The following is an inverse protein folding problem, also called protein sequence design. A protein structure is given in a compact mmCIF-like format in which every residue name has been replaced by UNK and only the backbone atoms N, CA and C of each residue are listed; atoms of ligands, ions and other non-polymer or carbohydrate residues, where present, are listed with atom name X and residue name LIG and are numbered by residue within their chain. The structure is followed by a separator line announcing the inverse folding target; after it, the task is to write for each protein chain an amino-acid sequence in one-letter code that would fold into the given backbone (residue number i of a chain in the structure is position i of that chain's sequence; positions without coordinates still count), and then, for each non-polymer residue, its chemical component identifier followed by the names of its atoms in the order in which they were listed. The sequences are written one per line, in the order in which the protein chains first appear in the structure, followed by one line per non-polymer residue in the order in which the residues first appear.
data_IF_484260805177
#
_entry.id   IF_484260805177
#
_cell.length_a   1.000
_cell.length_b   1.000
_cell.length_c   1.000
_cell.angle_alpha   90.00
_cell.angle_beta   90.00
_cell.angle_gamma   90.00
#
_symmetry.space_group_name_H-M   'P 1'
#
loop_
_entity.id
_entity.type
_entity.pdbx_description
1 polymer ?
#
# COMPACT_ATOMS: atom_id res chain seq x y z
N UNK A 1 -19.75 2.05 2.17
CA UNK A 1 -19.76 3.06 3.87
C UNK A 1 -18.51 3.89 3.28
N UNK A 2 -18.15 5.34 3.87
CA UNK A 2 -17.40 6.22 3.26
C UNK A 2 -16.01 5.77 4.51
N UNK A 3 -15.11 5.98 4.11
CA UNK A 3 -13.93 5.30 3.98
C UNK A 3 -13.37 6.36 5.64
N UNK A 4 -14.61 6.61 6.38
CA UNK A 4 -14.44 8.04 7.24
C UNK A 4 -13.04 7.83 8.28
N UNK A 5 -12.41 6.64 8.69
CA UNK A 5 -12.10 6.40 9.85
C UNK A 5 -10.05 6.15 9.57
N UNK A 6 -9.48 5.85 8.74
CA UNK A 6 -8.65 5.74 8.09
C UNK A 6 -7.77 7.30 8.50
N UNK A 7 -7.07 6.93 9.91
CA UNK A 7 -6.20 8.22 10.10
C UNK A 7 -4.88 9.30 9.30
N UNK A 8 -4.84 9.99 8.84
CA UNK A 8 -4.06 11.44 8.12
C UNK A 8 -2.63 10.53 8.16
N UNK A 9 -2.23 10.36 8.95
CA UNK A 9 -0.49 9.15 8.85
C UNK A 9 -0.73 8.30 8.59
N UNK A 10 -1.54 7.33 8.47
CA UNK A 10 -1.77 6.55 7.06
C UNK A 10 -1.98 6.26 6.08
N UNK A 11 -2.93 7.32 5.55
CA UNK A 11 -3.26 8.14 4.59
C UNK A 11 -1.68 8.45 3.80
N UNK A 12 -1.18 9.11 4.61
CA UNK A 12 0.17 10.43 4.18
C UNK A 12 1.19 8.83 3.58
N UNK A 13 1.44 7.89 4.52
CA UNK A 13 2.21 7.22 4.59
C UNK A 13 1.71 6.60 3.31
N UNK A 14 0.76 5.72 2.80
CA UNK A 14 0.60 5.21 1.93
C UNK A 14 0.16 6.22 0.53
N UNK A 15 0.45 7.29 0.89
CA UNK A 15 0.57 8.20 -0.42
C UNK A 15 1.88 8.44 -0.75
N UNK A 16 2.74 8.01 0.39
CA UNK A 16 4.30 8.31 -0.18
C UNK A 16 4.99 7.03 -0.80
N UNK A 17 4.58 6.30 -0.29
CA UNK A 17 4.68 4.92 -0.91
C UNK A 17 3.94 4.67 -2.58
N UNK A 18 2.94 5.03 -2.68
CA UNK A 18 2.39 5.04 -4.18
C UNK A 18 3.41 6.25 -4.85
N UNK A 19 3.70 7.35 -4.62
CA UNK A 19 4.40 8.62 -5.17
C UNK A 19 5.74 8.00 -4.82
N UNK A 20 6.27 6.97 -4.30
CA UNK A 20 7.95 6.79 -4.32
C UNK A 20 7.94 5.68 -5.47
N UNK A 21 6.61 4.46 -5.59
CA UNK A 21 6.83 3.37 -6.57
C UNK A 21 6.39 3.87 -7.59
N UNK A 22 5.80 5.05 -8.48
CA UNK A 22 5.67 5.90 -9.16
C UNK A 22 7.17 5.95 -9.99
N UNK A 23 8.04 6.20 -9.43
CA UNK A 23 9.20 6.61 -9.49
C UNK A 23 10.30 4.98 -10.18
N UNK A 24 9.87 3.65 -9.56
CA UNK A 24 10.37 2.50 -10.08
C UNK A 24 9.01 1.83 -10.70
N UNK A 25 9.38 1.70 -12.15
CA UNK A 25 8.48 1.40 -13.07
C UNK A 25 8.08 -0.37 -13.23
N UNK A 26 9.63 -0.26 -12.88
CA UNK A 26 9.53 -1.99 -13.01
C UNK A 26 8.84 -2.68 -11.59
N UNK A 27 8.99 -1.74 -10.54
CA UNK A 27 8.19 -2.80 -9.45
C UNK A 27 6.85 -2.51 -9.51
N UNK A 28 6.39 -0.96 -10.02
CA UNK A 28 5.00 -0.61 -10.11
C UNK A 28 4.13 -2.03 -10.90
N UNK A 29 4.93 -2.19 -12.36
CA UNK A 29 4.71 -2.65 -13.09
C UNK A 29 4.27 -3.95 -12.33
N UNK A 30 5.26 -4.76 -11.73
CA UNK A 30 5.06 -5.80 -10.59
C UNK A 30 3.87 -6.36 -9.88
N UNK A 31 3.84 -4.57 -9.01
CA UNK A 31 2.66 -5.08 -8.29
C UNK A 31 1.28 -4.89 -8.80
N UNK A 32 1.18 -4.30 -9.83
CA UNK A 32 -0.04 -4.01 -10.86
C UNK A 32 -0.27 -5.66 -11.68
N UNK A 33 0.70 -6.39 -12.04
CA UNK A 33 0.35 -7.32 -12.43
C UNK A 33 -0.11 -8.45 -11.42
N UNK A 34 0.27 -8.57 -10.00
CA UNK A 34 0.00 -9.35 -9.09
C UNK A 34 -1.31 -8.92 -8.40
N UNK A 35 -1.55 -7.58 -8.94
CA UNK A 35 -3.14 -7.06 -7.50
C UNK A 35 -4.33 -7.23 -8.73
N UNK A 36 -3.51 -7.55 -10.11
CA UNK A 36 -4.74 -7.34 -10.98
C UNK A 36 -5.41 -6.28 -11.98
N UNK A 37 -4.49 -5.06 -11.35
CA UNK A 37 -4.83 -3.70 -11.84
C UNK A 37 -3.96 -3.58 -13.12
N UNK A 38 -5.29 -2.89 -13.77
CA UNK A 38 -4.47 -1.80 -14.91
C UNK A 38 -3.97 -0.65 -15.05
N UNK A 39 -2.91 -0.47 -15.92
CA UNK A 39 -2.17 1.11 -15.29
C UNK A 39 -2.96 1.84 -15.51
N UNK A 40 -4.31 2.03 -16.43
CA UNK A 40 -5.42 2.79 -16.60
C UNK A 40 -6.10 2.95 -15.98
N UNK A 41 -6.22 1.78 -14.96
CA UNK A 41 -7.30 1.77 -14.04
C UNK A 41 -6.72 1.77 -12.70
N UNK A 42 -5.51 2.31 -12.62
CA UNK A 42 -4.59 2.65 -10.98
C UNK A 42 -5.15 3.81 -10.44
N UNK A 43 -5.82 5.20 -11.33
CA UNK A 43 -6.25 6.15 -10.15
C UNK A 43 -7.30 5.92 -9.74
N UNK A 44 -8.21 4.89 -10.51
CA UNK A 44 -9.38 4.20 -9.79
C UNK A 44 -9.40 3.37 -8.64
N UNK A 45 -8.31 2.91 -8.83
CA UNK A 45 -7.79 1.72 -7.76
C UNK A 45 -7.33 2.56 -6.55
N UNK A 46 -6.62 3.44 -6.27
CA UNK A 46 -6.19 3.82 -5.19
C UNK A 46 -7.21 4.91 -4.55
N UNK A 47 -8.44 4.75 -4.81
CA UNK A 47 -9.26 5.30 -4.03
C UNK A 47 -10.25 3.77 -3.19
N UNK A 48 -9.34 2.68 -3.62
CA UNK A 48 -9.96 1.86 -2.32
C UNK A 48 -9.14 1.12 -1.90
N UNK A 49 -9.30 0.89 -0.22
CA UNK A 49 -8.69 0.70 0.53
C UNK A 49 -7.82 -0.43 0.82
N UNK A 50 -8.60 -1.91 -0.05
CA UNK A 50 -7.73 -3.06 0.18
C UNK A 50 -6.85 -3.07 -0.92
N UNK A 51 -6.80 -1.94 -1.80
CA UNK A 51 -5.68 -2.25 -2.77
C UNK A 51 -4.63 -1.42 -2.17
N UNK A 52 -4.61 -0.44 -1.67
CA UNK A 52 -3.25 0.60 -0.51
C UNK A 52 -3.58 -0.71 0.66
N UNK A 53 -4.26 -0.95 1.22
CA UNK A 53 -3.22 -2.57 1.98
C UNK A 53 -2.64 -3.40 1.01
N UNK A 54 -3.21 -3.97 -0.30
CA UNK A 54 -2.76 -4.89 -0.68
C UNK A 54 -0.96 -4.00 -0.96
N UNK A 55 -0.87 -2.79 -1.73
CA UNK A 55 0.61 -2.20 -2.27
C UNK A 55 1.36 -1.90 -0.72
N UNK A 56 0.82 -2.01 0.59
CA UNK A 56 1.69 -1.75 1.85
C UNK A 56 2.43 -3.08 2.18
N UNK A 57 1.60 -3.64 1.85
CA UNK A 57 1.77 -5.56 2.00
C UNK A 57 2.83 -5.91 1.14
N UNK A 58 2.46 -5.34 0.15
CA UNK A 58 3.81 -5.68 -1.33
C UNK A 58 5.00 -5.47 -1.27
N UNK A 59 5.21 -3.89 -0.63
CA UNK A 59 6.35 -3.46 -0.07
C UNK A 59 6.84 -4.09 1.09
N UNK A 60 6.10 -4.31 2.47
CA UNK A 60 6.57 -5.81 3.55
C UNK A 60 7.09 -7.17 3.26
N UNK A 61 6.70 -7.34 2.01
CA UNK A 61 7.27 -8.95 1.56
C UNK A 61 8.88 -8.45 1.19
N UNK A 62 8.96 -7.50 0.79
CA UNK A 62 10.34 -7.67 -0.09
C UNK A 62 10.78 -6.51 0.99
N UNK A 63 12.03 -6.91 2.16
CA UNK A 63 12.66 -6.30 3.15
C UNK A 63 13.64 -5.06 2.36
N UNK A 64 14.33 -5.27 1.76
CA UNK A 64 15.08 -4.23 1.19
C UNK A 64 14.15 -3.08 0.26
N UNK A 65 13.22 -3.27 -0.57
CA UNK A 65 12.19 -2.80 -0.83
C UNK A 65 11.87 -1.79 0.41
N UNK A 66 11.13 -2.39 1.07
CA UNK A 66 10.93 -1.46 1.90
C UNK A 66 11.96 -0.86 3.01
N UNK A 67 13.31 -1.13 2.84
CA UNK A 67 14.00 -0.30 3.72
C UNK A 67 14.92 0.92 2.55
N UNK A 68 14.11 0.56 1.14
CA UNK A 68 14.72 1.98 0.10
C UNK A 68 14.01 2.49 0.19
N UNK A 69 12.77 2.34 0.30
CA UNK A 69 11.76 3.50 0.37
C UNK A 69 12.03 4.32 1.92
N UNK A 70 12.02 3.55 3.02
CA UNK A 70 12.31 3.75 4.68
C UNK A 70 13.69 5.24 4.33
N UNK A 71 14.38 4.91 3.52
CA UNK A 71 15.83 5.25 3.11
C UNK A 71 15.47 6.96 2.33
N UNK A 72 14.64 6.79 1.37
CA UNK A 72 14.38 7.82 0.69
C UNK A 72 13.51 8.64 0.84
N UNK A 73 12.42 8.39 1.97
CA UNK A 73 11.17 9.37 2.44
C UNK A 73 11.37 9.55 3.59
N UNK A 74 12.53 9.28 4.50
CA UNK A 74 12.98 9.14 6.18
C UNK A 74 11.97 8.57 6.83
N UNK A 75 11.00 7.68 5.98
CA UNK A 75 9.87 7.18 6.42
C UNK A 75 10.08 6.08 7.99
N UNK A 76 9.65 5.64 8.88
CA UNK A 76 9.90 4.32 9.88
C UNK A 76 8.91 3.20 9.13
N UNK A 77 9.59 2.19 9.25
CA UNK A 77 9.47 0.52 8.62
C UNK A 77 7.89 0.65 9.50
N UNK A 78 7.97 1.05 10.44
CA UNK A 78 6.83 0.79 11.97
C UNK A 78 5.84 1.80 11.06
N UNK A 79 5.95 2.33 10.46
CA UNK A 79 4.95 3.72 9.91
C UNK A 79 3.90 3.37 8.88
N UNK A 80 4.65 2.15 8.02
CA UNK A 80 4.09 1.58 7.09
C UNK A 80 2.96 -0.06 7.53
N UNK A 81 4.00 0.17 8.54
CA UNK A 81 2.48 -1.40 9.60
C UNK A 81 2.03 -0.77 9.91
N UNK A 82 2.01 0.34 10.55
CA UNK A 82 0.17 0.87 10.86
C UNK A 82 0.24 1.51 10.10
N UNK A 83 0.13 2.21 9.04
CA UNK A 83 -0.39 2.29 8.04
C UNK A 83 -1.45 0.97 7.02
N UNK A 84 -0.59 -0.22 7.42
CA UNK A 84 -1.21 -1.33 6.30
C UNK A 84 -1.96 -1.68 7.71
N UNK A 85 -2.54 -1.97 8.87
CA UNK A 85 -3.21 -2.30 9.73
C UNK A 85 -4.47 -1.07 9.69
N UNK A 86 -4.03 0.15 9.50
CA UNK A 86 -5.57 0.88 9.34
C UNK A 86 -6.27 0.70 7.50
N UNK A 87 -5.59 0.47 6.56
CA UNK A 87 -6.23 -0.03 5.77
C UNK A 87 -6.75 -1.34 5.58
N UNK A 88 -5.98 -2.61 5.79
CA UNK A 88 -6.50 -4.13 6.03
C UNK A 88 -7.55 -4.20 6.85
N UNK A 89 -7.86 -3.04 7.38
CA UNK A 89 -8.89 -3.31 8.65
C UNK A 89 -9.22 -4.37 9.44
N UNK A 90 -9.75 -4.74 10.62
CA UNK A 90 -10.09 -6.09 11.43
C UNK A 90 -9.98 -7.12 9.88
N UNK A 91 -9.00 -7.85 10.29
CA UNK A 91 -8.86 -9.15 9.52
C UNK A 91 -10.09 -9.35 8.97
N UNK A 92 -10.74 -10.13 7.80
CA UNK A 92 -11.44 -11.39 7.36
C UNK A 92 -10.29 -12.44 8.19
N UNK A 93 -10.39 -12.47 9.48
CA UNK A 93 -9.64 -13.73 10.14
C UNK A 93 -11.06 -14.80 10.43
N UNK A 94 -11.69 -15.00 9.58
CA UNK A 94 -12.92 -16.47 9.87
C UNK A 94 -13.27 -16.76 8.85
N UNK A 95 -12.98 -17.74 7.93
CA UNK A 95 -13.22 -19.31 7.54
C UNK A 95 -14.62 -18.72 6.08
N UNK A 96 -14.71 -19.04 5.15
CA UNK A 96 -16.06 -19.16 4.37
C UNK A 96 -15.11 -20.14 3.07
N UNK A 97 -14.52 -21.28 3.12
CA UNK A 97 -14.97 -21.88 2.16
C UNK A 97 -14.64 -23.58 2.63
#
# INVERSE_FOLDING_TARGET
MKNRDIPADAEATAVAVLGWLANEPDMLSRFLALSGVQPGQLRQAVNDPAFLAGMLEFLMQHEPTLMAFCAATETKPESVVEAYHRYAGPSFDSADF
#
